data_IF_154056122519
#
_entry.id   IF_154056122519
#
_cell.length_a   1.000
_cell.length_b   1.000
_cell.length_c   1.000
_cell.angle_alpha   90.00
_cell.angle_beta   90.00
_cell.angle_gamma   90.00
#
_symmetry.space_group_name_H-M   'P 1'
#
loop_
_entity.id
_entity.type
_entity.pdbx_description
1 polymer ?
#
# COMPACT_ATOMS: atom_id res chain seq x y z
N UNK A 1 -19.81 -14.43 3.16
CA UNK A 1 -18.89 -13.22 2.09
C UNK A 1 -19.18 -13.13 0.78
N UNK A 2 -19.33 -14.11 0.09
CA UNK A 2 -19.99 -13.06 -1.19
C UNK A 2 -20.95 -12.35 -1.56
N UNK A 3 -21.99 -11.94 -0.45
CA UNK A 3 -22.96 -11.39 -0.83
C UNK A 3 -22.63 -9.49 -0.72
N UNK A 4 -21.38 -9.42 0.30
CA UNK A 4 -20.87 -8.36 0.42
C UNK A 4 -19.87 -7.75 -0.38
N UNK A 5 -19.07 -9.18 -0.65
CA UNK A 5 -17.91 -9.37 -1.85
C UNK A 5 -18.36 -8.51 -3.06
N UNK A 6 -20.06 -8.98 -3.65
CA UNK A 6 -20.84 -8.88 -5.08
C UNK A 6 -21.14 -7.48 -4.55
N UNK A 7 -21.50 -6.71 -3.35
CA UNK A 7 -21.23 -5.23 -2.91
C UNK A 7 -20.13 -4.27 -3.52
N UNK A 8 -19.15 -4.71 -3.38
CA UNK A 8 -18.10 -4.21 -3.72
C UNK A 8 -17.07 -3.70 -2.53
N UNK A 9 -18.22 -4.42 -1.47
CA UNK A 9 -17.00 -4.00 -0.09
C UNK A 9 -15.99 -4.57 0.32
N UNK A 10 -14.77 -4.13 1.01
CA UNK A 10 -14.41 -5.43 1.49
C UNK A 10 -14.61 -5.43 2.71
N UNK A 11 -14.31 -7.27 2.78
CA UNK A 11 -14.33 -8.27 3.87
C UNK A 11 -13.33 -8.66 4.37
N UNK A 12 -13.11 -7.82 5.77
CA UNK A 12 -11.99 -9.08 6.35
C UNK A 12 -12.86 -10.25 7.06
N UNK A 13 -11.97 -11.35 7.35
CA UNK A 13 -11.97 -12.15 7.88
C UNK A 13 -11.71 -12.54 9.47
N UNK A 14 -12.00 -13.12 10.29
CA UNK A 14 -10.64 -13.49 11.09
C UNK A 14 -10.95 -15.32 11.58
N UNK A 15 -10.43 -15.82 11.93
CA UNK A 15 -10.63 -17.59 12.73
C UNK A 15 -9.45 -17.78 13.00
N UNK A 16 -9.78 -19.12 13.96
CA UNK A 16 -8.47 -20.10 14.69
C UNK A 16 -8.79 -21.09 14.18
N UNK A 17 -9.79 -22.13 13.53
CA UNK A 17 -10.26 -23.30 13.34
C UNK A 17 -10.06 -24.05 11.81
N UNK A 18 -9.08 -25.66 11.35
CA UNK A 18 -9.47 -25.78 10.22
C UNK A 18 -10.67 -25.45 9.10
N UNK A 19 -11.56 -25.54 9.62
CA UNK A 19 -13.30 -24.84 9.02
C UNK A 19 -13.18 -23.58 8.76
N UNK A 20 -12.22 -22.74 8.88
CA UNK A 20 -12.40 -21.44 9.00
C UNK A 20 -11.36 -20.93 7.65
N UNK A 21 -10.20 -22.09 7.27
CA UNK A 21 -9.53 -21.76 6.60
C UNK A 21 -9.74 -20.95 4.91
N UNK A 22 -10.88 -21.81 4.24
CA UNK A 22 -11.37 -21.61 3.45
C UNK A 22 -11.80 -20.26 2.83
N UNK A 23 -12.59 -19.89 4.27
CA UNK A 23 -12.86 -18.55 4.17
C UNK A 23 -12.01 -17.12 4.37
N UNK A 24 -11.31 -18.01 5.26
CA UNK A 24 -9.93 -16.93 5.32
C UNK A 24 -9.29 -16.40 3.93
N UNK A 25 -8.95 -17.40 3.47
CA UNK A 25 -8.67 -17.73 1.79
C UNK A 25 -9.50 -16.73 0.88
N UNK A 26 -10.64 -16.57 1.11
CA UNK A 26 -11.64 -16.01 0.18
C UNK A 26 -11.95 -14.41 0.50
N UNK A 27 -11.68 -14.29 1.77
CA UNK A 27 -11.51 -12.94 2.80
C UNK A 27 -10.97 -12.02 1.59
N UNK A 28 -10.93 -10.61 1.71
CA UNK A 28 -9.95 -9.28 0.96
C UNK A 28 -9.15 -9.43 2.08
N UNK A 29 -9.17 -9.58 3.22
CA UNK A 29 -8.06 -9.54 3.87
C UNK A 29 -8.69 -10.54 4.99
N UNK A 30 -8.16 -12.24 5.17
CA UNK A 30 -7.86 -12.82 6.10
C UNK A 30 -6.80 -12.61 7.48
N UNK A 31 -7.37 -13.19 8.67
CA UNK A 31 -6.93 -12.86 10.18
C UNK A 31 -6.70 -14.43 10.51
N UNK A 32 -5.73 -14.56 11.21
CA UNK A 32 -5.57 -16.09 11.70
C UNK A 32 -4.90 -15.73 13.29
N UNK A 33 -5.32 -16.36 14.65
CA UNK A 33 -5.29 -16.48 15.62
C UNK A 33 -3.93 -17.06 15.57
N UNK A 34 -2.56 -16.27 16.42
CA UNK A 34 -1.18 -17.54 16.79
C UNK A 34 -1.05 -18.09 17.70
N UNK A 35 -1.88 -17.77 18.23
CA UNK A 35 -1.86 -19.10 19.64
C UNK A 35 -2.80 -20.03 19.59
N UNK A 36 -3.90 -19.20 19.48
CA UNK A 36 -5.10 -20.63 19.57
C UNK A 36 -5.46 -20.59 17.79
N UNK A 37 -5.00 -20.73 16.84
CA UNK A 37 -5.02 -20.83 15.82
C UNK A 37 -4.30 -21.91 15.13
N UNK A 38 -5.18 -22.78 14.38
CA UNK A 38 -4.61 -24.29 13.35
C UNK A 38 -3.56 -23.50 12.84
N UNK A 39 -2.58 -24.68 12.52
CA UNK A 39 -1.26 -24.32 11.29
C UNK A 39 -2.01 -24.15 10.20
N UNK A 40 -3.22 -24.53 9.79
CA UNK A 40 -3.67 -24.63 8.85
C UNK A 40 -4.55 -23.30 8.50
N UNK A 41 -5.18 -22.41 9.35
CA UNK A 41 -5.32 -21.45 9.53
C UNK A 41 -4.56 -20.09 9.38
N UNK A 42 -3.30 -20.36 9.71
CA UNK A 42 -2.12 -19.65 9.71
C UNK A 42 -1.68 -19.33 8.05
N UNK A 43 -1.21 -20.45 7.80
CA UNK A 43 -1.22 -20.68 6.28
C UNK A 43 -2.15 -19.88 5.18
N UNK A 44 -3.38 -19.92 5.34
CA UNK A 44 -4.70 -19.53 4.84
C UNK A 44 -5.02 -18.07 5.10
N UNK A 45 -4.21 -17.33 5.92
CA UNK A 45 -4.43 -15.77 6.14
C UNK A 45 -3.65 -15.35 5.73
N UNK A 46 -3.96 -14.08 5.68
CA UNK A 46 -2.93 -13.06 5.07
C UNK A 46 -2.15 -12.33 6.11
N UNK A 47 -2.66 -12.30 7.67
CA UNK A 47 -2.07 -11.87 9.02
C UNK A 47 -2.41 -12.61 10.01
N UNK A 48 -1.53 -12.85 10.68
CA UNK A 48 -1.67 -13.79 11.98
C UNK A 48 -1.33 -12.28 13.47
N UNK A 49 -2.14 -12.48 13.96
CA UNK A 49 -2.44 -12.22 15.85
C UNK A 49 -1.46 -13.07 16.63
N UNK A 50 -0.27 -12.03 16.94
CA UNK A 50 0.95 -12.99 17.51
C UNK A 50 0.03 -12.97 19.00
N UNK A 51 -0.70 -12.08 19.33
CA UNK A 51 -1.39 -11.93 21.09
C UNK A 51 -2.27 -12.40 21.13
N UNK A 52 -3.14 -13.12 20.03
CA UNK A 52 -4.34 -13.34 20.27
C UNK A 52 -5.67 -12.73 20.70
N UNK A 53 -5.32 -10.82 20.64
CA UNK A 53 -6.01 -9.89 21.10
C UNK A 53 -6.67 -9.11 19.81
N UNK A 54 -8.06 -9.59 19.45
CA UNK A 54 -8.54 -8.63 18.38
C UNK A 54 -8.78 -7.30 18.75
N UNK A 55 -8.15 -6.36 19.73
CA UNK A 55 -8.10 -5.50 19.83
C UNK A 55 -6.98 -4.47 19.08
N UNK A 56 -5.93 -5.59 18.49
CA UNK A 56 -4.54 -5.27 18.14
C UNK A 56 -4.92 -5.29 16.23
N UNK A 57 -6.28 -5.98 15.98
CA UNK A 57 -6.88 -5.56 14.66
C UNK A 57 -7.58 -3.95 14.63
N UNK A 58 -7.93 -3.62 15.78
CA UNK A 58 -8.99 -2.19 15.71
C UNK A 58 -7.52 -1.08 15.12
N UNK A 59 -6.42 -1.75 16.10
CA UNK A 59 -5.24 -0.57 16.07
C UNK A 59 -4.68 -0.67 14.72
N UNK A 60 -4.38 -1.87 14.11
CA UNK A 60 -3.64 -1.89 12.83
C UNK A 60 -4.65 -1.63 11.44
N UNK A 61 -6.44 -1.56 11.76
CA UNK A 61 -6.94 -0.48 10.87
C UNK A 61 -6.90 0.66 10.70
N UNK A 62 -6.35 0.94 12.06
CA UNK A 62 -6.01 2.50 12.11
C UNK A 62 -4.32 2.50 11.44
N UNK A 63 -3.88 1.97 11.16
CA UNK A 63 -2.13 2.41 11.08
C UNK A 63 -2.31 2.12 9.55
N UNK A 64 -3.33 1.13 8.93
CA UNK A 64 -3.76 0.97 7.30
C UNK A 64 -4.07 2.39 6.78
N UNK A 65 -5.08 3.01 7.59
CA UNK A 65 -5.97 4.19 6.94
C UNK A 65 -4.75 5.34 6.99
N UNK A 66 -3.52 5.53 8.27
CA UNK A 66 -2.40 6.31 8.19
C UNK A 66 -1.48 6.00 6.84
N UNK A 67 -1.21 4.80 6.45
CA UNK A 67 -0.49 4.49 5.53
C UNK A 67 -1.17 4.59 4.37
N UNK A 68 -2.11 4.57 4.01
CA UNK A 68 -3.02 4.97 2.81
C UNK A 68 -3.39 6.45 2.84
N UNK A 69 -3.73 7.18 3.35
CA UNK A 69 -3.36 8.58 3.77
C UNK A 69 -1.46 9.17 3.24
N UNK A 70 -0.94 8.43 3.38
CA UNK A 70 0.45 9.06 3.37
C UNK A 70 0.92 8.76 2.20
N UNK A 71 0.05 7.43 1.50
CA UNK A 71 1.12 6.91 0.17
C UNK A 71 0.25 8.14 -0.89
N UNK A 72 -1.54 8.61 -0.22
CA UNK A 72 -2.01 9.63 -1.23
C UNK A 72 -0.88 10.98 -1.63
N UNK A 73 -0.58 11.20 -0.36
CA UNK A 73 0.15 12.73 -0.19
C UNK A 73 1.61 11.85 -0.92
N UNK A 74 2.10 10.92 -1.49
CA UNK A 74 3.39 11.12 -1.46
C UNK A 74 3.11 11.25 -3.05
N UNK A 75 2.15 10.31 -3.72
CA UNK A 75 1.81 10.34 -4.97
C UNK A 75 1.23 11.70 -5.17
N UNK A 76 0.60 12.80 -4.35
CA UNK A 76 0.26 13.91 -4.80
C UNK A 76 1.51 15.21 -5.19
N UNK A 77 2.65 14.65 -4.22
CA UNK A 77 3.62 14.93 -4.87
C UNK A 77 4.43 14.87 -5.42
N UNK A 78 4.76 13.40 -5.64
CA UNK A 78 5.90 12.66 -6.81
C UNK A 78 5.07 12.82 -8.24
N UNK A 79 3.63 12.28 -8.64
CA UNK A 79 3.51 12.93 -10.23
C UNK A 79 3.91 13.46 -10.66
N UNK A 80 3.17 15.10 -9.90
CA UNK A 80 3.34 16.65 -10.79
C UNK A 80 4.54 16.77 -11.33
N UNK A 81 5.67 16.76 -10.49
CA UNK A 81 7.10 17.23 -10.82
C UNK A 81 7.83 15.84 -11.73
N UNK A 82 7.62 15.18 -11.68
CA UNK A 82 7.89 13.66 -12.83
C UNK A 82 7.36 14.34 -14.21
N UNK A 83 6.06 14.56 -13.81
CA UNK A 83 5.03 15.33 -15.04
C UNK A 83 5.82 16.41 -15.76
N UNK A 84 6.01 17.23 -15.03
CA UNK A 84 6.44 18.53 -15.33
C UNK A 84 7.90 18.26 -16.41
N UNK A 85 8.95 17.10 -15.46
CA UNK A 85 10.24 17.02 -15.55
C UNK A 85 10.01 16.26 -17.28
N UNK A 86 9.21 15.07 -17.74
CA UNK A 86 8.40 14.78 -18.78
C UNK A 86 8.30 15.82 -19.73
N UNK A 87 7.39 17.06 -19.48
CA UNK A 87 6.45 17.80 -20.38
C UNK A 87 7.80 18.94 -20.77
N UNK A 88 8.93 19.01 -19.83
CA UNK A 88 10.01 19.68 -20.16
C UNK A 88 11.32 19.10 -21.35
N UNK A 89 11.16 17.31 -21.03
CA UNK A 89 11.88 17.41 -21.94
C UNK A 89 11.32 16.96 -23.98
N UNK A 90 10.36 16.51 -23.50
CA UNK A 90 9.30 17.12 -24.80
C UNK A 90 9.45 18.05 -25.30
N UNK A 91 8.79 19.54 -24.74
CA UNK A 91 8.99 20.70 -25.64
C UNK A 91 10.23 20.83 -25.87
N UNK A 92 11.46 20.47 -25.57
CA UNK A 92 13.40 21.04 -25.77
C UNK A 92 12.88 19.98 -26.78
N UNK A 93 12.43 18.84 -27.23
CA UNK A 93 12.96 17.97 -28.24
C UNK A 93 12.03 18.97 -29.35
N UNK A 94 10.81 19.47 -29.27
CA UNK A 94 9.84 19.77 -29.91
C UNK A 94 10.48 20.96 -30.59
N UNK A 95 10.93 21.70 -30.09
CA UNK A 95 11.87 23.26 -30.13
C UNK A 95 13.27 23.01 -31.10
N UNK A 96 13.64 22.16 -30.57
CA UNK A 96 15.09 21.83 -31.34
C UNK A 96 16.18 22.30 -30.47
N UNK A 97 16.00 22.26 -29.18
CA UNK A 97 16.50 23.03 -28.09
C UNK A 97 17.36 21.66 -27.86
N UNK A 98 18.78 22.44 -27.26
CA UNK A 98 19.14 21.29 -26.31
C UNK A 98 18.60 21.03 -25.21
N UNK A 99 18.82 19.39 -24.60
CA UNK A 99 18.40 19.21 -23.19
C UNK A 99 18.58 20.12 -22.12
N UNK A 100 17.41 20.53 -21.43
CA UNK A 100 18.13 21.27 -20.12
C UNK A 100 18.26 20.91 -18.73
N UNK A 101 17.81 19.29 -19.48
CA UNK A 101 18.38 18.09 -17.57
C UNK A 101 19.10 17.22 -18.46
N UNK A 102 19.89 16.88 -18.21
CA UNK A 102 20.84 15.92 -18.34
C UNK A 102 20.40 14.39 -17.49
N UNK A 103 20.07 13.29 -17.98
CA UNK A 103 20.06 11.71 -17.46
C UNK A 103 20.43 11.62 -16.10
N UNK A 104 21.56 11.96 -15.62
CA UNK A 104 22.13 11.96 -14.32
C UNK A 104 21.42 12.75 -13.44
N UNK A 105 20.98 14.42 -14.11
CA UNK A 105 20.70 15.49 -13.06
C UNK A 105 19.16 14.79 -13.00
N UNK A 106 18.24 14.05 -13.79
CA UNK A 106 16.95 13.59 -13.46
C UNK A 106 17.08 12.53 -12.86
N UNK A 107 18.24 11.55 -12.40
CA UNK A 107 18.37 10.53 -11.48
C UNK A 107 18.60 10.69 -9.99
N UNK A 108 19.25 11.79 -10.16
CA UNK A 108 19.79 13.03 -9.02
C UNK A 108 18.48 13.51 -8.13
N UNK A 109 17.82 14.26 -9.05
CA UNK A 109 16.84 14.71 -8.22
C UNK A 109 15.48 13.82 -8.30
N UNK A 110 15.50 12.71 -8.64
CA UNK A 110 14.47 12.09 -8.71
C UNK A 110 14.88 11.41 -6.84
N UNK A 111 16.14 11.03 -6.96
CA UNK A 111 16.26 10.41 -5.37
C UNK A 111 16.07 11.18 -4.51
N UNK A 112 16.35 12.33 -4.61
CA UNK A 112 15.95 13.65 -3.56
C UNK A 112 14.58 14.26 -3.19
N UNK A 113 14.15 13.80 -4.43
CA UNK A 113 12.61 14.19 -4.56
C UNK A 113 11.65 12.94 -3.64
N UNK A 114 11.87 11.81 -3.98
CA UNK A 114 11.37 10.73 -3.17
C UNK A 114 11.84 10.64 -1.99
N UNK A 115 13.11 10.82 -1.26
CA UNK A 115 13.30 11.12 0.08
C UNK A 115 11.99 11.96 0.52
N UNK A 116 12.71 13.39 0.13
CA UNK A 116 11.79 14.24 0.85
C UNK A 116 10.07 14.54 0.56
N UNK A 117 9.46 13.07 -0.38
CA UNK A 117 8.13 13.25 -0.43
C UNK A 117 7.76 12.05 0.91
N UNK A 118 8.33 11.17 0.91
CA UNK A 118 8.40 10.11 2.38
C UNK A 118 8.25 10.77 3.69
N UNK A 119 9.43 12.32 3.68
CA UNK A 119 9.43 12.73 5.19
C UNK A 119 8.21 13.58 5.15
N UNK A 120 7.86 14.42 4.21
CA UNK A 120 6.88 15.32 4.14
C UNK A 120 5.08 14.31 4.18
N UNK A 121 5.03 13.12 3.77
CA UNK A 121 4.30 12.64 3.81
C UNK A 121 3.92 12.04 5.43
N UNK A 122 4.52 12.44 6.16
CA UNK A 122 4.39 12.18 7.40
C UNK A 122 4.94 10.87 7.93
N UNK A 123 5.68 9.98 7.31
CA UNK A 123 6.04 8.79 7.83
C UNK A 123 7.23 8.48 8.31
#
# INVERSE_FOLDING_TARGET
MQALQSKKEIVGMTGDGVNDAPALKQADVGVAMGIKGTEVTKEAADMVLTDDNFATIASAVREGRRVYDNLKKTILFVMPTNLAQGLLIVIALLAGNVLPLTPVLILWDEHGHFRHAVVWSGV
#
